data_IF_465490585667
#
_entry.id   IF_465490585667
#
_cell.length_a   1.000
_cell.length_b   1.000
_cell.length_c   1.000
_cell.angle_alpha   90.00
_cell.angle_beta   90.00
_cell.angle_gamma   90.00
#
_symmetry.space_group_name_H-M   'P 1'
#
loop_
_entity.id
_entity.type
_entity.pdbx_description
1 polymer ?
2 non-polymer ?
3 water ?
#
# COMPACT_ATOMS: atom_id res chain seq x y z
N UNK A 2 1.58 -2.36 -13.42
CA UNK A 2 2.70 -2.88 -14.21
C UNK A 2 2.53 -4.38 -14.44
N UNK A 3 3.11 -4.91 -15.54
CA UNK A 3 2.98 -6.34 -15.81
C UNK A 3 3.90 -7.06 -14.83
N UNK A 4 3.79 -8.39 -14.75
CA UNK A 4 4.70 -9.09 -13.86
C UNK A 4 5.93 -9.35 -14.73
N UNK A 5 7.07 -9.57 -14.11
CA UNK A 5 8.28 -9.75 -14.88
C UNK A 5 8.82 -11.17 -14.78
N UNK A 6 9.21 -11.72 -15.93
CA UNK A 6 9.79 -13.06 -15.99
C UNK A 6 11.25 -12.83 -16.36
N UNK A 7 12.12 -12.78 -15.36
CA UNK A 7 13.53 -12.51 -15.59
C UNK A 7 14.29 -13.48 -16.51
N UNK A 8 13.85 -14.73 -16.61
CA UNK A 8 14.55 -15.66 -17.49
C UNK A 8 14.56 -15.12 -18.92
N UNK A 9 13.54 -14.35 -19.29
CA UNK A 9 13.46 -13.78 -20.64
C UNK A 9 14.68 -12.96 -20.95
N UNK A 10 15.14 -12.19 -19.96
CA UNK A 10 16.31 -11.36 -20.17
C UNK A 10 17.61 -12.13 -20.02
N UNK A 11 17.69 -13.01 -19.02
CA UNK A 11 18.90 -13.79 -18.79
C UNK A 11 19.21 -14.74 -19.94
N UNK A 12 18.19 -15.17 -20.67
CA UNK A 12 18.38 -16.10 -21.79
C UNK A 12 18.60 -15.34 -23.09
N UNK A 13 18.37 -14.04 -23.07
CA UNK A 13 18.56 -13.21 -24.25
C UNK A 13 20.02 -12.87 -24.37
N UNK A 14 20.53 -12.78 -25.61
CA UNK A 14 21.93 -12.45 -25.84
C UNK A 14 22.33 -11.14 -25.13
N UNK A 15 21.40 -10.18 -25.12
CA UNK A 15 21.60 -8.88 -24.48
C UNK A 15 21.64 -8.91 -22.94
N UNK A 16 20.73 -9.66 -22.32
CA UNK A 16 20.68 -9.70 -20.87
C UNK A 16 21.54 -10.76 -20.20
N UNK A 17 21.89 -11.77 -20.98
CA UNK A 17 22.71 -12.89 -20.55
C UNK A 17 23.82 -12.61 -19.53
N UNK A 18 24.53 -11.51 -19.69
CA UNK A 18 25.62 -11.18 -18.78
C UNK A 18 25.27 -10.13 -17.74
N UNK A 19 24.03 -9.66 -17.76
CA UNK A 19 23.62 -8.62 -16.84
C UNK A 19 24.31 -8.66 -15.47
N UNK A 20 24.23 -9.80 -14.78
CA UNK A 20 24.81 -9.92 -13.45
C UNK A 20 26.30 -10.24 -13.35
N UNK A 21 26.97 -10.37 -14.48
CA UNK A 21 28.39 -10.66 -14.47
C UNK A 21 29.08 -9.63 -13.59
N UNK A 22 29.83 -10.11 -12.60
CA UNK A 22 30.53 -9.20 -11.72
C UNK A 22 29.82 -8.92 -10.41
N UNK A 23 28.53 -9.22 -10.32
CA UNK A 23 27.81 -8.99 -9.07
C UNK A 23 28.37 -9.90 -7.98
N UNK A 24 28.53 -9.35 -6.77
CA UNK A 24 29.04 -10.16 -5.67
C UNK A 24 27.91 -11.09 -5.29
N UNK A 25 28.22 -12.13 -4.52
CA UNK A 25 27.21 -13.05 -4.07
C UNK A 25 27.14 -12.95 -2.54
N UNK A 26 25.98 -13.23 -1.96
CA UNK A 26 25.82 -13.14 -0.51
C UNK A 26 24.77 -14.11 -0.02
N UNK A 27 24.95 -14.59 1.21
CA UNK A 27 24.03 -15.56 1.79
C UNK A 27 23.45 -15.05 3.10
N UNK A 28 22.15 -15.25 3.30
CA UNK A 28 21.49 -14.83 4.51
C UNK A 28 20.85 -16.02 5.23
N UNK A 29 21.29 -16.26 6.46
CA UNK A 29 20.78 -17.35 7.28
C UNK A 29 19.32 -17.11 7.60
N UNK A 30 18.60 -18.18 7.90
CA UNK A 30 17.19 -18.07 8.23
C UNK A 30 16.95 -17.14 9.42
N UNK A 31 15.82 -16.42 9.40
CA UNK A 31 15.49 -15.53 10.48
C UNK A 31 16.32 -14.25 10.61
N UNK A 32 17.33 -14.10 9.75
CA UNK A 32 18.19 -12.92 9.80
C UNK A 32 17.61 -11.74 9.04
N UNK A 33 17.78 -10.54 9.61
CA UNK A 33 17.27 -9.32 8.99
C UNK A 33 18.20 -8.89 7.87
N UNK A 34 17.67 -8.88 6.65
CA UNK A 34 18.46 -8.48 5.48
C UNK A 34 18.71 -6.97 5.51
N UNK A 35 17.73 -6.23 6.03
CA UNK A 35 17.84 -4.79 6.14
C UNK A 35 16.63 -4.24 6.90
N UNK A 36 16.82 -3.07 7.51
CA UNK A 36 15.76 -2.41 8.26
C UNK A 36 15.95 -0.88 8.22
N UNK A 37 15.01 -0.15 8.80
CA UNK A 37 15.11 1.30 8.81
C UNK A 37 16.42 1.73 9.47
N UNK A 38 16.67 3.04 9.54
CA UNK A 38 17.90 3.54 10.14
C UNK A 38 19.07 2.80 9.49
N UNK A 39 18.76 2.11 8.40
CA UNK A 39 19.78 1.35 7.69
C UNK A 39 20.90 2.22 7.17
N UNK A 40 22.12 1.89 7.56
CA UNK A 40 23.29 2.62 7.12
C UNK A 40 23.83 1.99 5.84
N UNK A 41 23.16 0.93 5.40
CA UNK A 41 23.57 0.21 4.18
C UNK A 41 22.71 0.67 3.01
N UNK A 42 23.09 0.23 1.81
CA UNK A 42 22.33 0.57 0.61
C UNK A 42 22.87 -0.16 -0.61
N UNK A 43 22.02 -0.30 -1.62
CA UNK A 43 22.42 -0.99 -2.83
C UNK A 43 21.25 -1.76 -3.42
N UNK A 44 21.55 -2.62 -4.38
CA UNK A 44 20.51 -3.41 -5.03
C UNK A 44 20.88 -4.88 -5.08
N UNK A 45 19.88 -5.74 -5.00
CA UNK A 45 20.16 -7.17 -5.05
C UNK A 45 19.08 -7.96 -5.76
N UNK A 46 19.41 -9.19 -6.10
CA UNK A 46 18.47 -10.08 -6.77
C UNK A 46 18.55 -11.43 -6.07
N UNK A 47 17.38 -11.95 -5.71
CA UNK A 47 17.32 -13.24 -5.05
C UNK A 47 17.66 -14.37 -6.02
N UNK A 48 18.59 -15.23 -5.60
CA UNK A 48 18.99 -16.37 -6.42
C UNK A 48 18.04 -17.52 -6.08
N UNK A 49 17.98 -17.85 -4.81
CA UNK A 49 17.06 -18.87 -4.33
C UNK A 49 16.79 -18.51 -2.88
N UNK A 50 15.71 -19.05 -2.34
CA UNK A 50 15.38 -18.74 -0.97
C UNK A 50 14.09 -17.96 -0.92
N UNK A 51 13.90 -17.18 0.14
CA UNK A 51 12.68 -16.41 0.31
C UNK A 51 12.89 -15.34 1.35
N UNK A 52 12.44 -14.12 1.05
CA UNK A 52 12.58 -13.02 1.98
C UNK A 52 11.21 -12.38 2.15
N UNK A 53 10.95 -11.87 3.34
CA UNK A 53 9.68 -11.21 3.60
C UNK A 53 9.92 -9.72 3.72
N UNK A 54 9.05 -8.93 3.09
CA UNK A 54 9.16 -7.48 3.15
C UNK A 54 7.98 -7.00 3.97
N UNK A 55 8.24 -6.17 4.97
CA UNK A 55 7.14 -5.69 5.80
C UNK A 55 7.41 -4.41 6.58
N UNK A 56 6.41 -4.06 7.37
CA UNK A 56 6.40 -2.90 8.24
C UNK A 56 5.73 -3.42 9.51
N UNK A 57 5.89 -2.72 10.63
CA UNK A 57 5.26 -3.18 11.86
C UNK A 57 4.58 -2.01 12.58
N UNK A 58 3.57 -2.34 13.38
CA UNK A 58 2.85 -1.32 14.12
C UNK A 58 1.48 -1.80 14.58
N UNK A 59 1.05 -1.28 15.73
CA UNK A 59 -0.26 -1.64 16.30
C UNK A 59 -0.26 -3.06 16.86
N UNK A 60 0.84 -3.47 17.49
CA UNK A 60 0.95 -4.81 18.07
C UNK A 60 0.95 -5.87 16.96
N UNK A 61 0.75 -5.43 15.73
CA UNK A 61 0.69 -6.32 14.58
C UNK A 61 1.73 -6.02 13.50
N UNK A 62 2.20 -7.08 12.83
CA UNK A 62 3.18 -6.92 11.77
C UNK A 62 2.45 -7.06 10.43
N UNK A 63 2.65 -6.08 9.55
CA UNK A 63 2.02 -6.10 8.23
C UNK A 63 2.97 -6.64 7.18
N UNK A 64 2.70 -7.87 6.76
CA UNK A 64 3.50 -8.53 5.74
C UNK A 64 3.07 -7.94 4.40
N UNK A 65 3.99 -7.27 3.70
CA UNK A 65 3.65 -6.68 2.43
C UNK A 65 3.70 -7.70 1.30
N UNK A 66 4.87 -8.29 1.10
CA UNK A 66 5.04 -9.30 0.05
C UNK A 66 6.32 -10.07 0.28
N UNK A 67 6.61 -11.02 -0.59
CA UNK A 67 7.81 -11.83 -0.46
C UNK A 67 8.70 -11.69 -1.69
N UNK A 68 9.97 -12.06 -1.51
CA UNK A 68 10.96 -11.98 -2.56
C UNK A 68 11.54 -13.38 -2.78
N UNK A 69 11.34 -13.93 -3.97
CA UNK A 69 11.91 -15.24 -4.27
C UNK A 69 12.74 -15.20 -5.56
N UNK A 70 13.38 -16.32 -5.88
CA UNK A 70 14.23 -16.43 -7.05
C UNK A 70 13.78 -15.50 -8.19
N UNK A 71 14.68 -14.62 -8.63
CA UNK A 71 14.36 -13.72 -9.72
C UNK A 71 13.93 -12.32 -9.34
N UNK A 72 13.41 -12.15 -8.13
CA UNK A 72 12.96 -10.84 -7.68
C UNK A 72 14.14 -9.92 -7.35
N UNK A 73 13.96 -8.62 -7.62
CA UNK A 73 14.99 -7.62 -7.34
C UNK A 73 14.41 -6.68 -6.30
N UNK A 74 15.29 -6.11 -5.47
CA UNK A 74 14.89 -5.16 -4.45
C UNK A 74 16.14 -4.38 -4.00
N UNK A 75 15.91 -3.28 -3.30
CA UNK A 75 17.00 -2.43 -2.85
C UNK A 75 17.15 -2.49 -1.33
N UNK A 76 18.13 -1.75 -0.82
CA UNK A 76 18.42 -1.68 0.61
C UNK A 76 17.97 -0.37 1.22
N UNK A 77 17.16 0.41 0.47
CA UNK A 77 16.73 1.72 0.97
C UNK A 77 15.24 2.02 0.88
N UNK A 78 14.41 0.99 0.78
CA UNK A 78 12.97 1.20 0.68
C UNK A 78 12.27 1.65 1.95
N UNK A 79 12.97 1.62 3.08
CA UNK A 79 12.34 1.98 4.33
C UNK A 79 11.50 0.81 4.81
N UNK A 80 11.63 -0.31 4.10
CA UNK A 80 10.92 -1.53 4.44
C UNK A 80 11.85 -2.49 5.16
N UNK A 81 11.27 -3.44 5.89
CA UNK A 81 12.06 -4.42 6.60
C UNK A 81 12.13 -5.65 5.70
N UNK A 82 13.26 -6.33 5.71
CA UNK A 82 13.46 -7.51 4.89
C UNK A 82 14.14 -8.59 5.72
N UNK A 83 13.52 -9.76 5.80
CA UNK A 83 14.08 -10.85 6.59
C UNK A 83 14.02 -12.13 5.78
N UNK A 84 14.98 -13.01 6.02
CA UNK A 84 15.02 -14.27 5.32
C UNK A 84 14.21 -15.29 6.09
N UNK A 85 13.23 -15.91 5.42
CA UNK A 85 12.42 -16.92 6.06
C UNK A 85 13.03 -18.24 5.63
N UNK A 86 14.24 -18.14 5.09
CA UNK A 86 14.99 -19.29 4.61
C UNK A 86 16.43 -18.86 4.38
N UNK A 87 17.25 -19.85 4.04
CA UNK A 87 18.63 -19.58 3.71
C UNK A 87 18.48 -19.10 2.27
N UNK A 88 18.75 -17.83 2.01
CA UNK A 88 18.60 -17.34 0.64
C UNK A 88 19.88 -16.70 0.13
N UNK A 89 20.18 -16.92 -1.14
CA UNK A 89 21.36 -16.35 -1.76
C UNK A 89 20.92 -15.22 -2.69
N UNK A 90 21.70 -14.14 -2.71
CA UNK A 90 21.38 -12.99 -3.55
C UNK A 90 22.62 -12.43 -4.20
N UNK A 91 22.49 -11.92 -5.41
CA UNK A 91 23.60 -11.28 -6.10
C UNK A 91 23.46 -9.84 -5.63
N UNK A 92 24.58 -9.15 -5.40
CA UNK A 92 24.50 -7.79 -4.89
C UNK A 92 25.39 -6.82 -5.66
N UNK A 93 25.03 -5.54 -5.61
CA UNK A 93 25.79 -4.50 -6.28
C UNK A 93 25.27 -3.16 -5.78
N UNK A 94 26.10 -2.12 -5.92
CA UNK A 94 25.72 -0.77 -5.48
C UNK A 94 24.81 -0.16 -6.53
N UNK A 95 24.04 0.85 -6.12
CA UNK A 95 23.11 1.52 -7.02
C UNK A 95 23.71 1.91 -8.38
N UNK A 96 24.85 2.57 -8.36
CA UNK A 96 25.48 3.00 -9.60
C UNK A 96 25.66 1.83 -10.56
N UNK A 97 26.38 0.81 -10.11
CA UNK A 97 26.63 -0.36 -10.93
C UNK A 97 25.34 -0.86 -11.55
N UNK A 98 24.30 -0.94 -10.74
CA UNK A 98 23.01 -1.43 -11.22
C UNK A 98 22.43 -0.50 -12.28
N UNK A 99 22.47 0.79 -12.01
CA UNK A 99 21.95 1.76 -12.94
C UNK A 99 22.68 1.65 -14.29
N UNK A 100 23.99 1.49 -14.22
CA UNK A 100 24.79 1.36 -15.42
C UNK A 100 24.29 0.16 -16.19
N UNK A 101 24.25 -0.99 -15.52
CA UNK A 101 23.80 -2.22 -16.14
C UNK A 101 22.42 -2.07 -16.75
N UNK A 102 21.51 -1.36 -16.07
CA UNK A 102 20.15 -1.16 -16.57
C UNK A 102 20.13 -0.36 -17.86
N UNK A 103 20.95 0.68 -17.91
CA UNK A 103 20.99 1.51 -19.10
C UNK A 103 21.64 0.78 -20.26
N UNK A 104 22.47 -0.21 -19.94
CA UNK A 104 23.13 -0.99 -20.99
C UNK A 104 22.20 -2.13 -21.42
N UNK A 105 21.23 -2.45 -20.57
CA UNK A 105 20.28 -3.51 -20.87
C UNK A 105 18.90 -3.12 -20.37
N UNK A 106 18.29 -2.11 -21.00
CA UNK A 106 16.95 -1.61 -20.61
C UNK A 106 15.87 -2.66 -20.33
N UNK A 107 15.91 -3.81 -21.01
CA UNK A 107 14.87 -4.82 -20.78
C UNK A 107 14.85 -5.36 -19.36
N UNK A 108 15.98 -5.27 -18.67
CA UNK A 108 16.01 -5.74 -17.29
C UNK A 108 15.26 -4.76 -16.39
N UNK A 109 15.02 -3.54 -16.90
CA UNK A 109 14.31 -2.51 -16.12
C UNK A 109 12.93 -2.97 -15.67
N UNK A 110 12.31 -3.83 -16.46
CA UNK A 110 10.99 -4.29 -16.11
C UNK A 110 10.93 -5.08 -14.82
N UNK A 111 12.08 -5.61 -14.39
CA UNK A 111 12.11 -6.33 -13.13
C UNK A 111 11.83 -5.30 -12.03
N UNK A 112 12.49 -4.16 -12.15
CA UNK A 112 12.34 -3.06 -11.19
C UNK A 112 10.91 -2.52 -11.23
N UNK A 113 10.41 -2.32 -12.45
CA UNK A 113 9.05 -1.83 -12.62
C UNK A 113 8.10 -2.81 -11.92
N UNK A 114 8.21 -4.10 -12.23
CA UNK A 114 7.32 -5.07 -11.63
C UNK A 114 7.37 -5.14 -10.10
N UNK A 115 8.56 -5.07 -9.50
CA UNK A 115 8.62 -5.16 -8.05
C UNK A 115 8.11 -3.90 -7.38
N UNK A 116 8.19 -2.77 -8.09
CA UNK A 116 7.70 -1.53 -7.51
C UNK A 116 6.18 -1.63 -7.50
N UNK A 117 5.63 -2.28 -8.52
CA UNK A 117 4.20 -2.48 -8.61
C UNK A 117 3.73 -3.43 -7.51
N UNK A 118 4.46 -4.52 -7.33
CA UNK A 118 4.10 -5.47 -6.30
C UNK A 118 4.10 -4.76 -4.95
N UNK A 119 5.16 -4.00 -4.70
CA UNK A 119 5.28 -3.27 -3.45
C UNK A 119 4.12 -2.30 -3.31
N UNK A 120 3.80 -1.60 -4.38
CA UNK A 120 2.72 -0.61 -4.33
C UNK A 120 1.36 -1.23 -3.99
N UNK A 121 0.91 -2.20 -4.78
CA UNK A 121 -0.39 -2.83 -4.52
C UNK A 121 -0.44 -3.44 -3.12
N UNK A 122 0.68 -4.01 -2.68
CA UNK A 122 0.70 -4.58 -1.33
C UNK A 122 0.26 -3.48 -0.37
N UNK A 123 0.91 -2.32 -0.48
CA UNK A 123 0.62 -1.18 0.38
C UNK A 123 -0.83 -0.71 0.23
N UNK A 124 -1.33 -0.71 -0.99
CA UNK A 124 -2.70 -0.28 -1.20
C UNK A 124 -3.61 -1.24 -0.45
N UNK A 125 -3.28 -2.51 -0.52
CA UNK A 125 -4.06 -3.52 0.15
C UNK A 125 -4.04 -3.24 1.65
N UNK A 126 -2.85 -2.97 2.20
CA UNK A 126 -2.73 -2.70 3.62
C UNK A 126 -3.50 -1.44 4.05
N UNK A 127 -3.50 -0.42 3.18
CA UNK A 127 -4.22 0.82 3.44
C UNK A 127 -5.72 0.52 3.38
N UNK A 128 -6.09 -0.33 2.43
CA UNK A 128 -7.47 -0.72 2.22
C UNK A 128 -7.96 -1.51 3.44
N UNK A 129 -7.08 -2.30 4.03
CA UNK A 129 -7.45 -3.09 5.20
C UNK A 129 -7.73 -2.19 6.40
N UNK A 130 -7.15 -1.00 6.41
CA UNK A 130 -7.34 -0.08 7.53
C UNK A 130 -8.57 0.79 7.34
N UNK A 131 -8.75 1.34 6.16
CA UNK A 131 -9.90 2.19 5.92
C UNK A 131 -11.22 1.39 5.96
N UNK A 132 -11.12 0.06 6.05
CA UNK A 132 -12.32 -0.78 6.09
C UNK A 132 -12.28 -1.89 7.14
N UNK A 133 -11.38 -1.77 8.11
CA UNK A 133 -11.27 -2.80 9.16
C UNK A 133 -12.61 -3.24 9.73
N UNK A 134 -13.44 -2.27 10.12
CA UNK A 134 -14.75 -2.58 10.71
C UNK A 134 -15.80 -3.14 9.75
N UNK A 135 -16.07 -2.46 8.64
CA UNK A 135 -17.07 -2.95 7.69
C UNK A 135 -16.78 -4.41 7.30
N UNK A 136 -15.49 -4.77 7.29
CA UNK A 136 -15.09 -6.12 6.95
C UNK A 136 -15.44 -7.11 8.05
N UNK A 137 -15.28 -6.70 9.32
CA UNK A 137 -15.62 -7.57 10.42
C UNK A 137 -17.15 -7.70 10.47
N UNK A 138 -17.81 -6.58 10.20
CA UNK A 138 -19.27 -6.53 10.18
C UNK A 138 -19.76 -7.52 9.13
N UNK A 139 -19.19 -7.45 7.93
CA UNK A 139 -19.59 -8.34 6.85
C UNK A 139 -19.19 -9.78 7.15
N UNK A 140 -18.18 -9.96 7.98
CA UNK A 140 -17.75 -11.29 8.34
C UNK A 140 -18.77 -11.80 9.33
N UNK A 141 -19.33 -10.87 10.10
CA UNK A 141 -20.36 -11.22 11.07
C UNK A 141 -21.61 -11.64 10.32
N UNK A 142 -22.00 -10.82 9.36
CA UNK A 142 -23.17 -11.07 8.53
C UNK A 142 -23.10 -12.47 7.92
N UNK A 143 -21.95 -12.81 7.34
CA UNK A 143 -21.77 -14.11 6.70
C UNK A 143 -21.84 -15.28 7.67
N UNK A 144 -21.45 -15.03 8.91
CA UNK A 144 -21.46 -16.05 9.93
C UNK A 144 -22.91 -16.27 10.40
N UNK A 145 -23.59 -15.18 10.72
CA UNK A 145 -24.97 -15.23 11.18
C UNK A 145 -25.96 -15.73 10.13
N UNK A 146 -25.68 -15.50 8.86
CA UNK A 146 -26.59 -15.90 7.80
C UNK A 146 -26.18 -17.14 7.02
N UNK A 147 -25.18 -17.86 7.50
CA UNK A 147 -24.73 -19.04 6.79
C UNK A 147 -25.51 -20.31 7.13
N UNK A 148 -25.67 -21.17 6.13
CA UNK A 148 -26.35 -22.46 6.32
C UNK A 148 -25.58 -23.53 5.54
N UNK A 149 -25.52 -24.73 6.11
CA UNK A 149 -24.77 -25.82 5.49
C UNK A 149 -25.63 -26.86 4.75
N UNK A 150 -24.94 -27.71 3.97
CA UNK A 150 -25.54 -28.78 3.19
C UNK A 150 -25.13 -30.14 3.76
N UNK A 151 -25.87 -31.17 3.41
CA UNK A 151 -25.58 -32.52 3.89
C UNK A 151 -24.14 -32.96 3.65
N UNK A 152 -23.50 -33.47 4.72
CA UNK A 152 -22.12 -33.92 4.64
C UNK A 152 -21.90 -35.05 3.65
N UNK A 153 -22.97 -35.75 3.28
CA UNK A 153 -22.86 -36.85 2.33
C UNK A 153 -22.70 -36.31 0.91
N UNK A 154 -21.45 -36.28 0.44
CA UNK A 154 -21.10 -35.80 -0.89
C UNK A 154 -22.22 -36.04 -1.89
N UNK A 157 -21.17 -32.47 -0.78
CA UNK A 157 -21.36 -32.63 0.65
C UNK A 157 -20.74 -31.49 1.44
N UNK A 158 -21.28 -31.24 2.63
CA UNK A 158 -20.81 -30.18 3.53
C UNK A 158 -20.27 -28.91 2.88
N UNK A 159 -21.14 -27.91 2.70
CA UNK A 159 -20.75 -26.64 2.12
C UNK A 159 -21.56 -25.49 2.74
N UNK A 160 -20.84 -24.53 3.32
CA UNK A 160 -21.48 -23.38 3.93
C UNK A 160 -21.79 -22.37 2.85
N UNK A 161 -23.05 -21.92 2.80
CA UNK A 161 -23.49 -20.97 1.79
C UNK A 161 -24.08 -19.70 2.37
N UNK A 162 -24.01 -18.64 1.59
CA UNK A 162 -24.56 -17.35 1.95
C UNK A 162 -25.02 -16.73 0.65
N UNK A 163 -26.30 -16.91 0.33
CA UNK A 163 -26.83 -16.39 -0.92
C UNK A 163 -27.54 -15.05 -0.77
N UNK A 164 -26.78 -13.99 -1.05
CA UNK A 164 -27.26 -12.62 -1.01
C UNK A 164 -26.47 -11.85 -2.04
N UNK A 165 -27.08 -10.82 -2.59
CA UNK A 165 -26.40 -9.99 -3.58
C UNK A 165 -25.76 -8.86 -2.80
N UNK A 166 -24.67 -8.31 -3.33
CA UNK A 166 -23.97 -7.22 -2.67
C UNK A 166 -24.94 -6.15 -2.18
N UNK A 167 -25.92 -5.79 -3.01
CA UNK A 167 -26.90 -4.78 -2.60
C UNK A 167 -27.73 -5.28 -1.43
N UNK A 168 -28.21 -6.52 -1.49
CA UNK A 168 -29.00 -7.08 -0.39
C UNK A 168 -28.16 -7.00 0.88
N UNK A 169 -26.88 -7.33 0.75
CA UNK A 169 -25.97 -7.29 1.88
C UNK A 169 -25.80 -5.86 2.39
N UNK A 170 -25.47 -4.95 1.47
CA UNK A 170 -25.28 -3.54 1.81
C UNK A 170 -26.49 -2.98 2.55
N UNK A 171 -27.68 -3.27 2.04
CA UNK A 171 -28.92 -2.82 2.67
C UNK A 171 -28.95 -3.30 4.12
N UNK A 172 -28.81 -4.60 4.30
CA UNK A 172 -28.82 -5.20 5.63
C UNK A 172 -27.83 -4.58 6.62
N UNK A 173 -26.54 -4.58 6.28
CA UNK A 173 -25.53 -4.04 7.19
C UNK A 173 -25.53 -2.52 7.29
N UNK A 174 -26.22 -1.86 6.37
CA UNK A 174 -26.29 -0.41 6.40
C UNK A 174 -25.37 0.32 5.44
N UNK A 175 -24.06 0.16 5.63
CA UNK A 175 -23.05 0.81 4.80
C UNK A 175 -23.40 0.90 3.31
N UNK A 176 -22.71 1.81 2.62
CA UNK A 176 -22.95 2.02 1.20
C UNK A 176 -22.74 0.76 0.38
N UNK A 177 -23.30 0.74 -0.82
CA UNK A 177 -23.17 -0.43 -1.68
C UNK A 177 -21.76 -0.56 -2.26
N UNK A 178 -21.12 0.57 -2.55
CA UNK A 178 -19.78 0.53 -3.11
C UNK A 178 -18.76 0.21 -2.02
N UNK A 179 -19.02 0.69 -0.80
CA UNK A 179 -18.12 0.43 0.33
C UNK A 179 -18.17 -1.05 0.66
N UNK A 180 -19.37 -1.61 0.61
CA UNK A 180 -19.56 -3.02 0.90
C UNK A 180 -18.79 -3.84 -0.13
N UNK A 181 -18.98 -3.48 -1.41
CA UNK A 181 -18.32 -4.18 -2.51
C UNK A 181 -16.79 -4.27 -2.30
N UNK A 182 -16.19 -3.21 -1.79
CA UNK A 182 -14.74 -3.19 -1.55
C UNK A 182 -14.41 -4.07 -0.35
N UNK A 183 -15.18 -3.91 0.72
CA UNK A 183 -14.98 -4.69 1.93
C UNK A 183 -15.09 -6.17 1.60
N UNK A 184 -16.18 -6.53 0.92
CA UNK A 184 -16.42 -7.92 0.54
C UNK A 184 -15.36 -8.40 -0.42
N UNK A 185 -15.09 -7.60 -1.46
CA UNK A 185 -14.06 -7.97 -2.43
C UNK A 185 -12.74 -8.14 -1.70
N UNK A 186 -12.55 -7.36 -0.65
CA UNK A 186 -11.34 -7.45 0.15
C UNK A 186 -11.29 -8.83 0.81
N UNK A 187 -12.39 -9.22 1.46
CA UNK A 187 -12.48 -10.50 2.15
C UNK A 187 -12.33 -11.68 1.19
N UNK A 188 -12.84 -11.51 -0.02
CA UNK A 188 -12.74 -12.54 -1.04
C UNK A 188 -11.28 -12.77 -1.42
N UNK A 189 -10.49 -11.70 -1.46
CA UNK A 189 -9.06 -11.83 -1.78
C UNK A 189 -8.41 -12.74 -0.75
N UNK A 190 -8.62 -12.42 0.52
CA UNK A 190 -8.05 -13.18 1.64
C UNK A 190 -8.54 -14.63 1.68
N UNK A 191 -9.41 -14.99 0.74
CA UNK A 191 -9.92 -16.35 0.68
C UNK A 191 -10.94 -16.74 1.74
N UNK A 192 -11.37 -15.78 2.54
CA UNK A 192 -12.35 -16.03 3.59
C UNK A 192 -13.71 -16.34 3.00
N UNK A 193 -14.02 -15.71 1.89
CA UNK A 193 -15.30 -15.91 1.22
C UNK A 193 -15.07 -16.15 -0.26
N UNK A 194 -15.73 -17.19 -0.79
CA UNK A 194 -15.60 -17.52 -2.20
C UNK A 194 -16.87 -17.09 -2.92
N UNK A 195 -16.70 -16.58 -4.14
CA UNK A 195 -17.85 -16.15 -4.92
C UNK A 195 -18.10 -17.11 -6.09
N UNK A 196 -19.26 -17.73 -6.09
CA UNK A 196 -19.64 -18.66 -7.14
C UNK A 196 -20.86 -18.11 -7.86
N UNK A 197 -20.68 -16.98 -8.56
CA UNK A 197 -21.77 -16.36 -9.27
C UNK A 197 -22.42 -15.27 -8.43
N UNK A 198 -23.12 -14.36 -9.07
CA UNK A 198 -23.80 -13.27 -8.36
C UNK A 198 -24.88 -13.81 -7.45
N UNK A 199 -25.00 -13.22 -6.26
CA UNK A 199 -26.01 -13.65 -5.31
C UNK A 199 -25.81 -15.05 -4.75
N UNK A 200 -24.60 -15.58 -4.89
CA UNK A 200 -24.27 -16.92 -4.39
C UNK A 200 -22.80 -16.99 -3.95
N UNK A 201 -22.57 -17.18 -2.65
CA UNK A 201 -21.20 -17.29 -2.13
C UNK A 201 -21.00 -18.57 -1.34
N UNK A 202 -19.76 -18.83 -0.95
CA UNK A 202 -19.43 -20.00 -0.14
C UNK A 202 -18.38 -19.63 0.87
N UNK A 203 -18.38 -20.30 2.02
CA UNK A 203 -17.42 -20.02 3.07
C UNK A 203 -16.46 -21.16 3.32
N UNK A 204 -15.26 -21.14 2.68
CA UNK A 204 -14.31 -22.23 2.92
C UNK A 204 -13.86 -22.09 4.38
N UNK A 205 -13.82 -23.20 5.11
CA UNK A 205 -13.41 -23.15 6.51
C UNK A 205 -14.07 -21.98 7.26
N UNK A 206 -15.14 -22.28 7.98
CA UNK A 206 -15.87 -21.28 8.72
C UNK A 206 -15.11 -20.75 9.93
N UNK A 207 -14.14 -21.52 10.42
CA UNK A 207 -13.35 -21.12 11.59
C UNK A 207 -12.44 -19.91 11.30
N UNK A 208 -11.94 -19.82 10.07
CA UNK A 208 -11.10 -18.70 9.69
C UNK A 208 -11.96 -17.45 9.52
N UNK A 209 -13.12 -17.59 8.88
CA UNK A 209 -14.02 -16.45 8.69
C UNK A 209 -14.44 -15.93 10.06
N UNK A 210 -14.68 -16.85 10.99
CA UNK A 210 -15.06 -16.48 12.35
C UNK A 210 -13.93 -15.64 12.91
N UNK A 211 -12.70 -16.02 12.56
CA UNK A 211 -11.50 -15.32 13.02
C UNK A 211 -11.39 -13.96 12.35
N UNK A 212 -12.03 -13.81 11.20
CA UNK A 212 -11.99 -12.55 10.48
C UNK A 212 -13.10 -11.63 10.94
N UNK A 213 -13.62 -11.87 12.14
CA UNK A 213 -14.69 -11.05 12.69
C UNK A 213 -14.42 -10.64 14.13
N UNK B 2 13.76 4.60 -6.37
CA UNK B 2 14.13 4.97 -7.74
C UNK B 2 14.60 6.41 -7.78
N UNK B 3 15.36 6.78 -8.81
CA UNK B 3 15.83 8.18 -8.88
C UNK B 3 14.69 9.07 -9.35
N UNK B 4 14.91 10.38 -9.31
CA UNK B 4 13.90 11.30 -9.79
C UNK B 4 14.05 11.25 -11.29
N UNK B 5 12.97 11.57 -12.01
CA UNK B 5 13.03 11.52 -13.47
C UNK B 5 12.68 12.86 -14.09
N UNK B 6 13.49 13.28 -15.07
CA UNK B 6 13.26 14.53 -15.78
C UNK B 6 12.86 14.21 -17.23
N UNK B 7 11.56 14.24 -17.51
CA UNK B 7 11.08 13.89 -18.84
C UNK B 7 11.61 14.70 -20.01
N UNK B 8 12.02 15.94 -19.77
CA UNK B 8 12.55 16.76 -20.85
C UNK B 8 13.79 16.08 -21.42
N UNK B 9 14.54 15.39 -20.56
CA UNK B 9 15.76 14.69 -20.98
C UNK B 9 15.48 13.74 -22.13
N UNK B 10 14.38 13.01 -22.03
CA UNK B 10 14.04 12.06 -23.07
C UNK B 10 13.40 12.76 -24.27
N UNK B 11 12.40 13.60 -24.01
CA UNK B 11 11.69 14.31 -25.06
C UNK B 11 12.58 15.16 -25.98
N UNK B 12 13.70 15.66 -25.48
CA UNK B 12 14.57 16.49 -26.30
C UNK B 12 15.56 15.65 -27.08
N UNK B 13 15.65 14.38 -26.73
CA UNK B 13 16.60 13.49 -27.40
C UNK B 13 15.99 12.93 -28.68
N UNK B 14 16.79 12.83 -29.75
CA UNK B 14 16.27 12.30 -31.01
C UNK B 14 15.42 11.04 -30.81
N UNK B 15 15.88 10.16 -29.93
CA UNK B 15 15.17 8.91 -29.65
C UNK B 15 13.82 9.07 -29.01
N UNK B 16 13.71 10.03 -28.08
CA UNK B 16 12.46 10.21 -27.36
C UNK B 16 11.55 11.31 -27.85
N UNK B 17 12.07 12.13 -28.75
CA UNK B 17 11.34 13.26 -29.33
C UNK B 17 9.92 12.93 -29.80
N UNK B 18 9.75 11.73 -30.36
CA UNK B 18 8.46 11.30 -30.89
C UNK B 18 7.65 10.42 -29.94
N UNK B 19 8.21 10.12 -28.78
CA UNK B 19 7.53 9.23 -27.85
C UNK B 19 6.02 9.36 -27.72
N UNK B 20 5.50 10.58 -27.67
CA UNK B 20 4.05 10.72 -27.53
C UNK B 20 3.34 10.99 -28.86
N UNK B 21 4.11 11.05 -29.93
CA UNK B 21 3.59 11.29 -31.29
C UNK B 21 2.53 10.21 -31.58
N UNK B 22 1.25 10.59 -31.48
CA UNK B 22 0.19 9.63 -31.73
C UNK B 22 -0.86 9.60 -30.62
N UNK B 23 -0.47 10.00 -29.42
CA UNK B 23 -1.39 10.02 -28.30
C UNK B 23 -2.47 11.05 -28.56
N UNK B 24 -3.69 10.79 -28.09
CA UNK B 24 -4.77 11.73 -28.29
C UNK B 24 -4.64 12.77 -27.18
N UNK B 25 -5.50 13.79 -27.21
CA UNK B 25 -5.47 14.84 -26.20
C UNK B 25 -6.83 14.95 -25.54
N UNK B 26 -6.83 15.27 -24.24
CA UNK B 26 -8.09 15.40 -23.53
C UNK B 26 -8.01 16.44 -22.43
N UNK B 27 -8.98 17.35 -22.41
CA UNK B 27 -9.02 18.39 -21.40
C UNK B 27 -9.98 17.97 -20.29
N UNK B 28 -9.50 17.97 -19.06
CA UNK B 28 -10.32 17.61 -17.92
C UNK B 28 -10.69 18.87 -17.13
N UNK B 29 -11.98 19.14 -17.03
CA UNK B 29 -12.48 20.31 -16.32
C UNK B 29 -12.16 20.22 -14.84
N UNK B 30 -12.08 21.36 -14.17
CA UNK B 30 -11.78 21.34 -12.75
C UNK B 30 -12.87 20.53 -12.05
N UNK B 31 -12.52 19.90 -10.94
CA UNK B 31 -13.49 19.08 -10.23
C UNK B 31 -13.78 17.77 -10.94
N UNK B 32 -13.47 17.71 -12.23
CA UNK B 32 -13.70 16.51 -13.04
C UNK B 32 -13.00 15.26 -12.50
N UNK B 33 -13.71 14.13 -12.57
CA UNK B 33 -13.17 12.86 -12.09
C UNK B 33 -12.54 12.10 -13.26
N UNK B 34 -11.20 12.09 -13.31
CA UNK B 34 -10.47 11.40 -14.38
C UNK B 34 -10.54 9.89 -14.23
N UNK B 35 -10.33 9.42 -13.00
CA UNK B 35 -10.38 7.99 -12.73
C UNK B 35 -11.33 7.66 -11.61
N UNK B 36 -12.21 6.71 -11.89
CA UNK B 36 -13.18 6.25 -10.90
C UNK B 36 -12.60 4.98 -10.31
N UNK B 37 -12.89 4.72 -9.03
CA UNK B 37 -12.36 3.50 -8.41
C UNK B 37 -12.71 2.29 -9.24
N UNK B 38 -13.80 2.41 -10.00
CA UNK B 38 -14.30 1.36 -10.89
C UNK B 38 -14.60 2.00 -12.25
N UNK B 39 -13.55 2.27 -13.01
CA UNK B 39 -13.71 2.87 -14.32
C UNK B 39 -13.85 1.84 -15.43
N UNK B 40 -13.20 0.70 -15.24
CA UNK B 40 -13.23 -0.41 -16.20
C UNK B 40 -12.40 -0.23 -17.47
N UNK B 41 -12.47 0.94 -18.11
CA UNK B 41 -11.66 1.17 -19.32
C UNK B 41 -10.20 1.29 -18.89
N UNK B 42 -9.27 1.23 -19.84
CA UNK B 42 -7.88 1.28 -19.45
C UNK B 42 -6.92 1.96 -20.43
N UNK B 43 -5.90 2.58 -19.87
CA UNK B 43 -4.92 3.27 -20.68
C UNK B 43 -3.93 4.02 -19.81
N UNK B 44 -2.97 4.67 -20.47
CA UNK B 44 -1.93 5.43 -19.78
C UNK B 44 -1.97 6.88 -20.26
N UNK B 45 -1.74 7.83 -19.36
CA UNK B 45 -1.72 9.21 -19.78
C UNK B 45 -0.53 9.93 -19.17
N UNK B 46 -0.24 11.11 -19.71
CA UNK B 46 0.86 11.93 -19.22
C UNK B 46 0.29 13.33 -19.12
N UNK B 47 0.43 13.93 -17.95
CA UNK B 47 -0.07 15.27 -17.72
C UNK B 47 0.68 16.35 -18.53
N UNK B 48 -0.04 17.09 -19.35
CA UNK B 48 0.59 18.15 -20.11
C UNK B 48 0.73 19.36 -19.17
N UNK B 49 -0.40 19.79 -18.62
CA UNK B 49 -0.41 20.90 -17.66
C UNK B 49 -1.62 20.70 -16.76
N UNK B 50 -1.62 21.37 -15.61
CA UNK B 50 -2.74 21.22 -14.70
C UNK B 50 -2.29 20.49 -13.46
N UNK B 51 -3.24 19.86 -12.78
CA UNK B 51 -2.94 19.14 -11.56
C UNK B 51 -4.04 18.14 -11.28
N UNK B 52 -3.66 16.92 -10.90
CA UNK B 52 -4.63 15.86 -10.60
C UNK B 52 -4.36 15.29 -9.22
N UNK B 53 -5.43 14.93 -8.54
CA UNK B 53 -5.32 14.37 -7.20
C UNK B 53 -5.53 12.85 -7.29
N UNK B 54 -4.76 12.10 -6.52
CA UNK B 54 -4.87 10.65 -6.49
C UNK B 54 -5.22 10.32 -5.05
N UNK B 55 -6.42 9.78 -4.87
CA UNK B 55 -6.87 9.47 -3.53
C UNK B 55 -7.66 8.16 -3.49
N UNK B 56 -7.97 7.75 -2.29
CA UNK B 56 -8.73 6.52 -2.07
C UNK B 56 -9.90 6.90 -1.17
N UNK B 57 -11.05 6.29 -1.39
CA UNK B 57 -12.21 6.56 -0.56
C UNK B 57 -12.22 5.47 0.49
N UNK B 58 -12.96 5.66 1.58
CA UNK B 58 -12.98 4.63 2.62
C UNK B 58 -13.78 4.95 3.86
N UNK B 59 -14.90 4.26 4.02
CA UNK B 59 -15.75 4.48 5.19
C UNK B 59 -16.09 5.96 5.33
N UNK B 60 -16.79 6.49 4.34
CA UNK B 60 -17.18 7.90 4.34
C UNK B 60 -16.03 8.78 4.83
N UNK B 61 -15.07 9.00 3.93
CA UNK B 61 -13.90 9.81 4.18
C UNK B 61 -12.89 9.55 3.06
N UNK B 62 -12.13 10.59 2.69
CA UNK B 62 -11.13 10.44 1.64
C UNK B 62 -9.72 10.73 2.16
N UNK B 63 -8.74 10.12 1.52
CA UNK B 63 -7.35 10.33 1.89
C UNK B 63 -6.53 10.62 0.63
N UNK B 64 -5.85 11.77 0.61
CA UNK B 64 -5.04 12.17 -0.53
C UNK B 64 -3.66 11.53 -0.49
N UNK B 65 -3.26 10.91 -1.60
CA UNK B 65 -1.97 10.22 -1.68
C UNK B 65 -0.86 11.09 -2.22
N UNK B 66 -1.06 11.60 -3.44
CA UNK B 66 -0.09 12.47 -4.10
C UNK B 66 -0.78 13.12 -5.30
N UNK B 67 -0.09 14.07 -5.94
CA UNK B 67 -0.66 14.76 -7.09
C UNK B 67 0.19 14.58 -8.33
N UNK B 68 -0.45 14.73 -9.48
CA UNK B 68 0.25 14.62 -10.75
C UNK B 68 0.29 16.01 -11.36
N UNK B 69 1.43 16.38 -11.91
CA UNK B 69 1.57 17.67 -12.57
C UNK B 69 2.32 17.45 -13.88
N UNK B 70 2.48 18.50 -14.67
CA UNK B 70 3.15 18.38 -15.95
C UNK B 70 4.34 17.42 -15.97
N UNK B 71 4.32 16.51 -16.96
CA UNK B 71 5.39 15.53 -17.12
C UNK B 71 5.14 14.18 -16.47
N UNK B 72 4.21 14.12 -15.53
CA UNK B 72 3.89 12.89 -14.82
C UNK B 72 3.05 11.96 -15.67
N UNK B 73 3.39 10.66 -15.63
CA UNK B 73 2.65 9.64 -16.35
C UNK B 73 1.89 8.83 -15.32
N UNK B 74 0.75 8.30 -15.72
CA UNK B 74 -0.06 7.48 -14.81
C UNK B 74 -0.99 6.62 -15.64
N UNK B 75 -1.64 5.68 -14.97
CA UNK B 75 -2.54 4.77 -15.67
C UNK B 75 -4.00 4.90 -15.25
N UNK B 76 -4.85 4.10 -15.88
CA UNK B 76 -6.28 4.09 -15.60
C UNK B 76 -6.69 2.83 -14.85
N UNK B 77 -5.74 2.14 -14.22
CA UNK B 77 -6.07 0.91 -13.49
C UNK B 77 -5.41 0.79 -12.12
N UNK B 78 -4.97 1.91 -11.55
CA UNK B 78 -4.32 1.87 -10.26
C UNK B 78 -5.31 1.41 -9.19
N UNK B 79 -6.58 1.76 -9.39
CA UNK B 79 -7.61 1.43 -8.43
C UNK B 79 -7.90 2.69 -7.64
N UNK B 80 -6.94 3.63 -7.68
CA UNK B 80 -7.09 4.91 -6.99
C UNK B 80 -7.99 5.80 -7.83
N UNK B 81 -8.63 6.78 -7.18
CA UNK B 81 -9.48 7.73 -7.89
C UNK B 81 -8.59 8.91 -8.27
N UNK B 82 -8.84 9.48 -9.44
CA UNK B 82 -8.07 10.62 -9.91
C UNK B 82 -8.96 11.77 -10.35
N UNK B 83 -8.92 12.87 -9.60
CA UNK B 83 -9.72 14.05 -9.94
C UNK B 83 -8.79 15.19 -10.33
N UNK B 84 -9.27 16.11 -11.16
CA UNK B 84 -8.48 17.25 -11.57
C UNK B 84 -8.75 18.42 -10.63
N UNK B 85 -7.70 19.04 -10.10
CA UNK B 85 -7.88 20.18 -9.19
C UNK B 85 -7.83 21.53 -9.92
N UNK B 86 -7.90 21.47 -11.25
CA UNK B 86 -7.87 22.65 -12.11
C UNK B 86 -7.85 22.18 -13.57
N UNK B 87 -8.18 23.06 -14.50
CA UNK B 87 -8.20 22.68 -15.92
C UNK B 87 -6.88 22.00 -16.28
N UNK B 88 -6.96 20.70 -16.54
CA UNK B 88 -5.78 19.92 -16.87
C UNK B 88 -5.86 19.26 -18.24
N UNK B 89 -4.74 19.25 -18.94
CA UNK B 89 -4.70 18.60 -20.24
C UNK B 89 -3.77 17.40 -20.18
N UNK B 90 -4.28 16.25 -20.60
CA UNK B 90 -3.49 15.02 -20.60
C UNK B 90 -3.38 14.46 -22.01
N UNK B 91 -2.36 13.65 -22.24
CA UNK B 91 -2.18 13.00 -23.54
C UNK B 91 -2.34 11.54 -23.15
N UNK B 92 -3.32 10.86 -23.73
CA UNK B 92 -3.61 9.48 -23.38
C UNK B 92 -3.54 8.52 -24.55
N UNK B 93 -3.42 7.23 -24.23
CA UNK B 93 -3.36 6.17 -25.21
C UNK B 93 -3.57 4.86 -24.47
N UNK B 94 -3.77 3.76 -25.19
CA UNK B 94 -3.99 2.47 -24.53
C UNK B 94 -2.66 1.81 -24.16
N UNK B 95 -2.73 0.94 -23.17
CA UNK B 95 -1.55 0.22 -22.67
C UNK B 95 -0.69 -0.34 -23.79
N UNK B 96 -1.32 -0.96 -24.76
CA UNK B 96 -0.60 -1.55 -25.88
C UNK B 96 0.31 -0.54 -26.56
N UNK B 97 -0.24 0.63 -26.87
CA UNK B 97 0.52 1.69 -27.54
C UNK B 97 1.68 2.18 -26.68
N UNK B 98 1.41 2.38 -25.39
CA UNK B 98 2.41 2.87 -24.46
C UNK B 98 3.59 1.88 -24.36
N UNK B 99 3.27 0.61 -24.16
CA UNK B 99 4.30 -0.43 -24.05
C UNK B 99 5.13 -0.51 -25.31
N UNK B 100 4.48 -0.36 -26.47
CA UNK B 100 5.21 -0.39 -27.74
C UNK B 100 6.22 0.76 -27.79
N UNK B 101 5.77 1.96 -27.41
CA UNK B 101 6.65 3.13 -27.39
C UNK B 101 7.81 2.94 -26.40
N UNK B 102 7.50 2.37 -25.23
CA UNK B 102 8.53 2.10 -24.22
C UNK B 102 9.55 1.11 -24.75
N UNK B 103 9.09 0.22 -25.62
CA UNK B 103 9.96 -0.79 -26.23
C UNK B 103 10.99 -0.13 -27.10
N UNK B 104 10.57 0.81 -27.93
CA UNK B 104 11.49 1.51 -28.82
C UNK B 104 12.21 2.68 -28.15
N UNK B 105 11.71 3.13 -27.00
CA UNK B 105 12.38 4.21 -26.28
C UNK B 105 12.50 3.90 -24.78
N UNK B 106 13.29 2.88 -24.44
CA UNK B 106 13.54 2.41 -23.08
C UNK B 106 13.80 3.51 -22.06
N UNK B 107 14.50 4.56 -22.47
CA UNK B 107 14.83 5.62 -21.54
C UNK B 107 13.60 6.27 -20.89
N UNK B 108 12.48 6.23 -21.58
CA UNK B 108 11.26 6.81 -21.04
C UNK B 108 10.70 5.93 -19.90
N UNK B 109 11.17 4.70 -19.81
CA UNK B 109 10.66 3.81 -18.76
C UNK B 109 10.97 4.36 -17.36
N UNK B 110 12.04 5.14 -17.26
CA UNK B 110 12.38 5.69 -15.96
C UNK B 110 11.29 6.63 -15.43
N UNK B 111 10.45 7.14 -16.32
CA UNK B 111 9.36 7.98 -15.89
C UNK B 111 8.33 7.09 -15.22
N UNK B 112 8.13 5.89 -15.74
CA UNK B 112 7.16 4.97 -15.15
C UNK B 112 7.70 4.50 -13.80
N UNK B 113 8.99 4.19 -13.77
CA UNK B 113 9.66 3.75 -12.55
C UNK B 113 9.56 4.85 -11.49
N UNK B 114 9.67 6.12 -11.89
CA UNK B 114 9.62 7.19 -10.91
C UNK B 114 8.22 7.39 -10.33
N UNK B 115 7.19 7.35 -11.18
CA UNK B 115 5.87 7.53 -10.64
C UNK B 115 5.51 6.40 -9.69
N UNK B 116 5.95 5.17 -10.00
CA UNK B 116 5.66 4.05 -9.12
C UNK B 116 6.34 4.24 -7.77
N UNK B 117 7.57 4.77 -7.77
CA UNK B 117 8.28 4.98 -6.53
C UNK B 117 7.61 6.05 -5.68
N UNK B 118 7.12 7.08 -6.35
CA UNK B 118 6.44 8.20 -5.70
C UNK B 118 5.14 7.70 -5.08
N UNK B 119 4.42 6.85 -5.79
CA UNK B 119 3.17 6.32 -5.28
C UNK B 119 3.49 5.39 -4.10
N UNK B 120 4.52 4.57 -4.26
CA UNK B 120 4.92 3.65 -3.20
C UNK B 120 5.22 4.45 -1.95
N UNK B 121 6.04 5.48 -2.13
CA UNK B 121 6.44 6.34 -1.02
C UNK B 121 5.22 6.97 -0.38
N UNK B 122 4.33 7.53 -1.19
CA UNK B 122 3.13 8.15 -0.67
C UNK B 122 2.32 7.17 0.19
N UNK B 123 2.17 5.94 -0.29
CA UNK B 123 1.41 4.93 0.45
C UNK B 123 2.05 4.54 1.77
N UNK B 124 3.38 4.47 1.80
CA UNK B 124 4.04 4.11 3.04
C UNK B 124 3.88 5.22 4.07
N UNK B 125 3.78 6.45 3.59
CA UNK B 125 3.61 7.59 4.47
C UNK B 125 2.18 7.52 5.00
N UNK B 126 1.24 7.21 4.10
CA UNK B 126 -0.18 7.11 4.46
C UNK B 126 -0.45 6.03 5.48
N UNK B 127 0.31 4.95 5.40
CA UNK B 127 0.14 3.87 6.35
C UNK B 127 0.65 4.34 7.70
N UNK B 128 1.80 5.02 7.70
CA UNK B 128 2.36 5.53 8.95
C UNK B 128 1.37 6.49 9.62
N UNK B 129 0.69 7.30 8.82
CA UNK B 129 -0.27 8.25 9.38
C UNK B 129 -1.44 7.53 10.03
N UNK B 130 -2.02 6.58 9.31
CA UNK B 130 -3.15 5.81 9.83
C UNK B 130 -2.87 5.21 11.20
N UNK B 131 -1.79 4.44 11.28
CA UNK B 131 -1.41 3.81 12.55
C UNK B 131 -1.13 4.80 13.68
N UNK B 132 -0.50 5.92 13.36
CA UNK B 132 -0.20 6.91 14.39
C UNK B 132 -1.51 7.51 14.88
N UNK B 133 -2.45 7.68 13.97
CA UNK B 133 -3.75 8.23 14.28
C UNK B 133 -4.54 7.29 15.19
N UNK B 134 -4.40 5.99 14.95
CA UNK B 134 -5.09 4.97 15.74
C UNK B 134 -4.52 4.86 17.16
N UNK B 135 -3.20 4.77 17.28
CA UNK B 135 -2.60 4.65 18.60
C UNK B 135 -2.97 5.84 19.50
N UNK B 136 -3.15 7.00 18.88
CA UNK B 136 -3.51 8.20 19.63
C UNK B 136 -4.87 8.01 20.29
N UNK B 137 -5.83 7.53 19.52
CA UNK B 137 -7.18 7.29 20.01
C UNK B 137 -7.14 6.27 21.13
N UNK B 138 -6.22 5.33 21.02
CA UNK B 138 -6.05 4.28 22.01
C UNK B 138 -5.66 4.97 23.31
N UNK B 139 -4.64 5.81 23.23
CA UNK B 139 -4.16 6.53 24.39
C UNK B 139 -5.23 7.52 24.83
N UNK B 140 -6.04 7.98 23.89
CA UNK B 140 -7.12 8.91 24.20
C UNK B 140 -8.14 8.17 25.06
N UNK B 141 -8.67 7.08 24.51
CA UNK B 141 -9.65 6.28 25.23
C UNK B 141 -9.08 5.76 26.54
N UNK B 142 -7.77 5.50 26.57
CA UNK B 142 -7.14 5.00 27.78
C UNK B 142 -7.33 6.00 28.91
N UNK B 143 -6.99 7.26 28.65
CA UNK B 143 -7.12 8.32 29.64
C UNK B 143 -8.56 8.50 30.11
N UNK B 144 -9.51 8.14 29.24
CA UNK B 144 -10.93 8.23 29.57
C UNK B 144 -11.32 7.20 30.64
N UNK B 145 -10.99 5.94 30.38
CA UNK B 145 -11.33 4.86 31.30
C UNK B 145 -10.45 4.78 32.55
N UNK B 146 -9.53 5.73 32.69
CA UNK B 146 -8.65 5.74 33.85
C UNK B 146 -8.52 7.15 34.41
N UNK B 147 -9.65 7.85 34.49
CA UNK B 147 -9.66 9.22 35.00
C UNK B 147 -9.98 9.29 36.49
N UNK B 148 -9.17 10.08 37.20
CA UNK B 148 -9.33 10.28 38.64
C UNK B 148 -9.92 11.66 38.93
N UNK B 149 -11.21 11.83 38.65
CA UNK B 149 -11.87 13.11 38.90
C UNK B 149 -11.88 13.39 40.40
N UNK B 150 -11.25 14.48 40.82
CA UNK B 150 -11.19 14.82 42.24
C UNK B 150 -11.20 16.33 42.50
N UNK B 151 -10.36 16.79 43.42
CA UNK B 151 -10.30 18.20 43.74
C UNK B 151 -9.17 18.50 44.70
N UNK B 158 -12.60 21.12 40.43
CA UNK B 158 -12.31 19.73 40.09
C UNK B 158 -11.02 19.60 39.29
N UNK B 159 -10.19 18.61 39.65
CA UNK B 159 -8.93 18.39 38.94
C UNK B 159 -8.82 16.93 38.50
N UNK B 160 -9.55 16.58 37.43
CA UNK B 160 -9.53 15.23 36.88
C UNK B 160 -8.10 14.91 36.43
N UNK B 161 -7.68 13.66 36.58
CA UNK B 161 -6.33 13.27 36.20
C UNK B 161 -6.16 11.81 35.78
N UNK B 162 -4.90 11.41 35.64
CA UNK B 162 -4.50 10.05 35.27
C UNK B 162 -3.10 9.83 35.82
N UNK B 163 -2.97 8.83 36.69
CA UNK B 163 -1.68 8.53 37.31
C UNK B 163 -0.98 7.28 36.78
N UNK B 164 -0.39 7.39 35.60
CA UNK B 164 0.33 6.27 34.99
C UNK B 164 1.56 6.74 34.22
N UNK B 165 2.67 6.03 34.37
CA UNK B 165 3.89 6.38 33.66
C UNK B 165 3.70 5.98 32.20
N UNK B 166 4.58 6.45 31.32
CA UNK B 166 4.51 6.15 29.89
C UNK B 166 4.60 4.65 29.60
N UNK B 167 5.37 3.95 30.42
CA UNK B 167 5.56 2.52 30.25
C UNK B 167 4.32 1.73 30.66
N UNK B 168 3.54 2.29 31.58
CA UNK B 168 2.32 1.62 32.04
C UNK B 168 1.22 1.80 31.01
N UNK B 169 1.05 3.02 30.53
CA UNK B 169 0.05 3.29 29.52
C UNK B 169 0.37 2.38 28.34
N UNK B 170 1.62 2.44 27.89
CA UNK B 170 2.09 1.66 26.76
C UNK B 170 1.75 0.18 26.88
N UNK B 171 2.17 -0.44 27.99
CA UNK B 171 1.90 -1.85 28.21
C UNK B 171 0.41 -2.15 28.17
N UNK B 172 -0.37 -1.35 28.89
CA UNK B 172 -1.82 -1.54 28.94
C UNK B 172 -2.44 -1.29 27.57
N UNK B 173 -1.86 -0.34 26.83
CA UNK B 173 -2.34 0.02 25.49
C UNK B 173 -1.97 -1.06 24.48
N UNK B 174 -0.99 -1.89 24.84
CA UNK B 174 -0.56 -2.95 23.95
C UNK B 174 0.37 -2.40 22.89
N UNK B 175 1.26 -1.49 23.29
CA UNK B 175 2.21 -0.88 22.38
C UNK B 175 3.57 -0.71 23.06
N UNK B 176 4.50 -0.04 22.37
CA UNK B 176 5.84 0.17 22.91
C UNK B 176 6.03 1.52 23.58
N UNK B 177 6.84 1.53 24.64
CA UNK B 177 7.13 2.73 25.39
C UNK B 177 7.48 3.90 24.47
N UNK B 178 8.19 3.60 23.39
CA UNK B 178 8.61 4.60 22.44
C UNK B 178 7.39 5.05 21.64
N UNK B 179 6.72 4.10 21.00
CA UNK B 179 5.55 4.37 20.19
C UNK B 179 4.54 5.29 20.87
N UNK B 180 4.01 4.82 22.00
CA UNK B 180 3.02 5.58 22.76
C UNK B 180 3.54 6.94 23.17
N UNK B 181 4.81 6.98 23.54
CA UNK B 181 5.45 8.22 23.99
C UNK B 181 5.34 9.33 22.95
N UNK B 182 5.61 9.02 21.69
CA UNK B 182 5.54 10.03 20.63
C UNK B 182 4.09 10.38 20.27
N UNK B 183 3.19 9.40 20.39
CA UNK B 183 1.78 9.63 20.09
C UNK B 183 1.20 10.48 21.22
N UNK B 184 1.65 10.18 22.44
CA UNK B 184 1.21 10.89 23.64
C UNK B 184 1.63 12.36 23.57
N UNK B 185 2.94 12.58 23.48
CA UNK B 185 3.49 13.93 23.40
C UNK B 185 2.77 14.70 22.31
N UNK B 186 2.30 13.99 21.31
CA UNK B 186 1.57 14.62 20.23
C UNK B 186 0.25 15.13 20.82
N UNK B 187 -0.45 14.23 21.50
CA UNK B 187 -1.71 14.56 22.14
C UNK B 187 -1.53 15.71 23.12
N UNK B 188 -0.30 15.88 23.61
CA UNK B 188 0.01 16.95 24.56
C UNK B 188 0.17 18.30 23.85
N UNK B 189 1.03 18.35 22.84
CA UNK B 189 1.26 19.59 22.09
C UNK B 189 -0.05 20.19 21.64
N UNK B 190 -0.98 19.31 21.28
CA UNK B 190 -2.29 19.74 20.80
C UNK B 190 -3.26 20.11 21.92
N UNK B 191 -2.78 20.08 23.16
CA UNK B 191 -3.61 20.44 24.30
C UNK B 191 -4.86 19.61 24.59
N UNK B 192 -4.67 18.33 24.90
CA UNK B 192 -5.77 17.44 25.21
C UNK B 192 -5.41 16.64 26.46
N UNK B 193 -4.14 16.76 26.85
CA UNK B 193 -3.57 16.11 28.01
C UNK B 193 -2.36 16.93 28.43
N UNK B 194 -2.08 17.01 29.73
CA UNK B 194 -0.93 17.78 30.21
C UNK B 194 -0.07 16.94 31.14
N UNK B 195 1.22 16.89 30.84
CA UNK B 195 2.17 16.11 31.64
C UNK B 195 2.82 16.94 32.75
N UNK B 196 2.23 16.87 33.95
CA UNK B 196 2.74 17.60 35.10
C UNK B 196 3.51 16.67 36.01
N UNK B 197 4.58 16.07 35.49
CA UNK B 197 5.39 15.16 36.28
C UNK B 197 5.22 13.71 35.87
N UNK B 198 6.28 12.92 36.02
CA UNK B 198 6.25 11.51 35.66
C UNK B 198 5.12 10.75 36.35
N UNK B 199 4.24 10.14 35.56
CA UNK B 199 3.15 9.37 36.11
C UNK B 199 1.98 10.22 36.56
N UNK B 200 1.98 11.50 36.17
CA UNK B 200 0.91 12.39 36.56
C UNK B 200 0.50 13.30 35.41
N UNK B 201 -0.72 13.10 34.92
CA UNK B 201 -1.25 13.89 33.83
C UNK B 201 -2.66 14.37 34.19
N UNK B 202 -3.04 15.53 33.66
CA UNK B 202 -4.37 16.09 33.90
C UNK B 202 -5.11 16.16 32.57
N UNK B 203 -6.42 15.97 32.59
CA UNK B 203 -7.21 15.99 31.37
C UNK B 203 -8.07 17.25 31.19
N UNK B 204 -7.45 18.37 30.77
CA UNK B 204 -8.26 19.58 30.58
C UNK B 204 -9.31 19.26 29.52
N UNK B 205 -10.57 19.59 29.78
CA UNK B 205 -11.65 19.30 28.85
C UNK B 205 -11.70 17.79 28.60
N UNK B 206 -12.74 17.14 29.12
CA UNK B 206 -12.87 15.70 28.96
C UNK B 206 -13.65 15.36 27.70
N UNK B 207 -14.55 16.24 27.28
CA UNK B 207 -15.35 15.98 26.09
C UNK B 207 -14.45 15.93 24.85
N UNK B 208 -13.44 16.81 24.82
CA UNK B 208 -12.51 16.87 23.70
C UNK B 208 -11.75 15.55 23.60
N UNK B 209 -11.30 15.03 24.73
CA UNK B 209 -10.57 13.77 24.76
C UNK B 209 -11.51 12.63 24.37
N UNK B 210 -12.71 12.64 24.96
CA UNK B 210 -13.70 11.61 24.68
C UNK B 210 -14.20 11.73 23.25
N UNK B 211 -13.74 12.77 22.55
CA UNK B 211 -14.13 12.98 21.16
C UNK B 211 -13.13 12.23 20.29
N UNK B 212 -11.85 12.37 20.64
CA UNK B 212 -10.78 11.70 19.91
C UNK B 212 -11.09 10.21 19.88
N UNK B 213 -11.12 9.60 21.07
CA UNK B 213 -11.40 8.17 21.22
C UNK B 213 -12.32 7.64 20.12
#
# INVERSE_FOLDING_TARGET
MPPRFNIANVLLSPDGETFFRGFRSKIHAKGSLVCTGEGDENGVFVVVDGRLRVYLVGEEREISLFYLTSGDMFCMHSGCLVEATERTEVRFADIRTFEQKLQTCPSMAWGLIAILGRALTSCMRTIEDLMFHDIKQRIAGFFIDHANTTGRQTQGGVIVSVDFTVEEIANLIGSSRQTTSTALNSLIKEGYISRQGRGHYTIPNLVRLKAAADGDRDDDDD
MPPRFNIANVLLSPDGETFFRGFRSKIHAKGSLVCTGEGDENGVFVVVDGRLRVYLVGEEREISLFYLTSGDMFCMHSGCLVEATERTEVRFADIRTFEQKLQTCPSMAWGLIAILGRALTSCMRTIEDLMFHDIKQRIAGFFIDHANTTGRQTQGGVIVSVDFTVEEIANLIGSSRQTTSTALNSLIKEGYISRQGRGHYTIPNLVRLKAAADGDRDDDDD
#
